data_IF_324062400845
#
_entry.id   IF_324062400845
#
_cell.length_a   1.000
_cell.length_b   1.000
_cell.length_c   1.000
_cell.angle_alpha   90.00
_cell.angle_beta   90.00
_cell.angle_gamma   90.00
#
_symmetry.space_group_name_H-M   'P 1'
#
loop_
_entity.id
_entity.type
_entity.pdbx_description
1 polymer ?
#
# COMPACT_ATOMS: atom_id res chain seq x y z
N UNK A 1 -43.21 25.27 -82.24
CA UNK A 1 -41.66 25.37 -82.65
C UNK A 1 -41.35 23.78 -82.55
N UNK A 2 -40.90 23.68 -83.83
CA UNK A 2 -40.42 21.87 -83.94
C UNK A 2 -39.01 21.91 -83.44
N UNK A 3 -38.31 20.76 -83.45
CA UNK A 3 -37.29 20.82 -83.98
C UNK A 3 -35.86 19.97 -82.75
N UNK A 4 -35.29 19.27 -82.51
CA UNK A 4 -34.84 17.99 -83.42
C UNK A 4 -34.14 16.83 -82.37
N UNK A 5 -34.25 15.82 -83.04
CA UNK A 5 -33.63 14.27 -81.92
C UNK A 5 -32.31 14.22 -83.20
N UNK A 6 -31.07 14.11 -82.68
CA UNK A 6 -30.08 13.47 -83.26
C UNK A 6 -30.06 11.54 -82.91
N UNK A 7 -29.59 10.73 -83.51
CA UNK A 7 -29.37 9.51 -83.65
C UNK A 7 -28.36 8.89 -83.63
N UNK A 8 -28.00 7.34 -82.48
CA UNK A 8 -27.25 6.69 -82.12
C UNK A 8 -26.19 6.38 -82.26
N UNK A 9 -24.84 6.78 -81.51
CA UNK A 9 -23.56 6.46 -81.80
C UNK A 9 -23.02 5.24 -81.54
N UNK A 10 -23.09 4.10 -82.32
CA UNK A 10 -22.13 2.98 -82.00
C UNK A 10 -20.89 3.12 -81.88
N UNK A 11 -19.96 2.81 -80.84
CA UNK A 11 -18.59 2.24 -80.94
C UNK A 11 -18.24 1.24 -80.32
N UNK A 12 -17.79 0.06 -80.76
CA UNK A 12 -17.50 -0.69 -80.46
C UNK A 12 -15.97 -1.02 -79.69
N UNK A 13 -15.58 -1.19 -78.25
CA UNK A 13 -14.32 -1.77 -78.31
C UNK A 13 -13.89 -2.19 -76.94
N UNK A 14 -13.04 -3.09 -76.25
CA UNK A 14 -13.57 -4.39 -76.42
C UNK A 14 -13.46 -4.91 -74.49
N UNK A 15 -13.53 -5.66 -73.78
CA UNK A 15 -14.24 -6.27 -72.52
C UNK A 15 -12.89 -6.44 -71.76
N UNK A 16 -12.40 -5.43 -71.24
CA UNK A 16 -10.84 -5.72 -70.62
C UNK A 16 -11.24 -6.63 -69.36
N UNK A 17 -9.45 -7.57 -68.90
CA UNK A 17 -9.63 -8.77 -68.27
C UNK A 17 -10.17 -8.74 -67.07
N UNK A 18 -11.16 -9.50 -66.42
CA UNK A 18 -11.44 -10.08 -64.80
C UNK A 18 -10.21 -9.81 -63.82
N UNK A 19 -9.94 -8.97 -63.55
CA UNK A 19 -8.73 -9.29 -61.99
C UNK A 19 -9.53 -9.37 -60.96
N UNK A 20 -9.76 -11.04 -60.77
CA UNK A 20 -10.02 -12.10 -59.58
C UNK A 20 -8.60 -11.52 -58.56
N UNK A 21 -9.19 -10.29 -57.43
CA UNK A 21 -8.39 -9.85 -56.50
C UNK A 21 -8.46 -11.03 -55.49
N UNK A 22 -7.05 -12.04 -55.55
CA UNK A 22 -6.95 -12.93 -54.50
C UNK A 22 -7.65 -12.11 -53.05
N UNK A 23 -8.36 -12.76 -52.42
CA UNK A 23 -8.41 -12.54 -50.90
C UNK A 23 -7.11 -12.78 -49.88
N UNK A 24 -6.68 -11.78 -49.78
CA UNK A 24 -5.66 -11.94 -48.46
C UNK A 24 -5.87 -12.63 -47.43
N UNK A 25 -5.36 -13.48 -47.16
CA UNK A 25 -5.69 -14.15 -45.22
C UNK A 25 -5.89 -13.02 -44.37
N UNK A 26 -6.90 -13.66 -44.16
CA UNK A 26 -7.32 -12.81 -42.69
C UNK A 26 -6.29 -13.25 -41.34
N UNK A 27 -5.35 -12.70 -41.00
CA UNK A 27 -4.48 -12.88 -39.89
C UNK A 27 -5.43 -12.64 -38.54
N UNK A 28 -5.84 -13.46 -38.39
CA UNK A 28 -6.91 -13.96 -36.92
C UNK A 28 -6.20 -13.44 -36.16
N UNK A 29 -6.61 -12.69 -34.97
CA UNK A 29 -5.84 -12.18 -34.07
C UNK A 29 -6.15 -13.06 -32.60
N UNK A 30 -4.99 -13.85 -32.19
CA UNK A 30 -5.24 -14.73 -31.11
C UNK A 30 -6.21 -14.53 -30.09
N UNK A 31 -7.32 -15.66 -30.03
CA UNK A 31 -7.95 -15.31 -29.00
C UNK A 31 -7.34 -15.62 -27.98
N UNK A 32 -7.72 -14.30 -26.79
CA UNK A 32 -7.18 -14.81 -25.45
C UNK A 32 -7.32 -16.17 -25.09
N UNK A 33 -6.39 -17.28 -24.86
CA UNK A 33 -7.11 -18.50 -23.92
C UNK A 33 -7.34 -17.68 -22.67
N UNK A 34 -8.48 -18.36 -22.29
CA UNK A 34 -9.01 -18.33 -20.96
C UNK A 34 -7.80 -19.86 -20.01
N UNK A 35 -6.87 -19.80 -20.08
CA UNK A 35 -6.31 -20.88 -19.74
C UNK A 35 -5.94 -21.05 -17.69
N UNK A 36 -6.99 -21.71 -17.57
CA UNK A 36 -6.96 -21.85 -16.06
C UNK A 36 -5.76 -21.97 -15.81
N UNK A 37 -5.52 -21.25 -14.51
CA UNK A 37 -4.04 -21.15 -13.79
C UNK A 37 -3.24 -22.82 -13.40
N UNK A 38 -2.39 -23.21 -13.65
CA UNK A 38 -1.81 -24.28 -13.56
C UNK A 38 -1.66 -24.64 -11.94
N UNK A 39 -1.89 -25.39 -11.36
CA UNK A 39 -1.48 -26.31 -10.27
C UNK A 39 -0.47 -25.63 -9.67
N UNK A 40 0.33 -25.35 -10.34
CA UNK A 40 1.83 -24.67 -9.26
C UNK A 40 1.14 -23.79 -9.12
N UNK A 41 0.88 -22.87 -10.67
CA UNK A 41 -0.11 -21.21 -10.24
C UNK A 41 -0.58 -21.40 -8.56
N UNK A 42 -1.29 -22.73 -8.68
CA UNK A 42 -2.78 -22.30 -7.45
C UNK A 42 -1.65 -22.92 -6.20
N UNK A 43 -0.52 -23.75 -6.46
CA UNK A 43 0.02 -23.94 -5.29
C UNK A 43 1.15 -22.98 -4.72
N UNK A 44 1.44 -22.08 -5.61
CA UNK A 44 2.04 -21.50 -5.50
C UNK A 44 1.45 -20.18 -4.96
N UNK A 45 0.09 -19.98 -4.19
CA UNK A 45 -0.52 -18.97 -3.45
C UNK A 45 -0.62 -19.45 -2.42
N UNK A 46 -0.45 -21.08 -1.70
CA UNK A 46 -0.15 -21.37 -0.49
C UNK A 46 1.16 -21.84 -0.35
N UNK A 47 2.07 -21.45 -0.89
CA UNK A 47 3.56 -21.21 -0.46
C UNK A 47 4.20 -19.95 0.17
N UNK A 48 4.64 -20.25 1.33
CA UNK A 48 5.13 -19.72 2.04
C UNK A 48 5.95 -18.31 1.55
N UNK A 49 5.83 -17.01 2.09
CA UNK A 49 6.55 -15.60 0.91
C UNK A 49 7.65 -16.08 1.46
N UNK A 50 8.33 -15.82 0.21
CA UNK A 50 10.12 -15.92 1.11
C UNK A 50 10.58 -14.42 1.01
N UNK A 51 10.10 -13.76 1.63
CA UNK A 51 9.64 -12.59 1.83
C UNK A 51 9.82 -12.54 3.62
N UNK A 52 10.36 -11.41 4.64
CA UNK A 52 10.06 -10.60 5.43
C UNK A 52 8.99 -10.53 5.57
N UNK A 53 8.03 -11.24 6.18
CA UNK A 53 6.72 -10.71 6.81
C UNK A 53 6.43 -10.23 8.43
N UNK A 54 5.32 -8.97 8.16
CA UNK A 54 5.72 -7.77 8.78
C UNK A 54 5.41 -6.46 8.61
N UNK A 55 5.76 -5.79 9.72
CA UNK A 55 5.17 -4.08 9.04
C UNK A 55 6.84 -3.25 9.45
N UNK A 56 6.38 -2.09 8.58
CA UNK A 56 6.98 -0.83 8.26
C UNK A 56 6.87 0.43 8.74
N UNK A 57 7.14 1.23 9.94
CA UNK A 57 6.46 2.39 10.25
C UNK A 57 7.61 3.36 8.89
N UNK A 58 7.01 4.29 8.42
CA UNK A 58 7.21 5.11 7.13
C UNK A 58 6.81 6.30 7.76
N UNK A 59 7.56 7.78 7.81
CA UNK A 59 7.60 8.75 8.60
C UNK A 59 7.73 9.81 7.00
N UNK A 60 7.01 10.58 6.65
CA UNK A 60 6.56 11.29 5.85
C UNK A 60 6.50 12.53 6.48
N UNK A 61 7.40 13.98 6.34
CA UNK A 61 7.37 14.94 6.30
C UNK A 61 5.92 15.65 6.17
N UNK A 62 5.77 16.79 6.79
CA UNK A 62 3.98 17.44 6.39
C UNK A 62 4.27 18.71 6.84
N UNK A 63 3.74 19.74 6.22
CA UNK A 63 3.79 21.42 6.72
C UNK A 63 3.10 21.73 7.71
N UNK A 64 2.05 21.48 8.22
CA UNK A 64 0.71 21.13 9.30
C UNK A 64 0.25 19.96 9.33
N UNK A 65 -0.47 19.84 10.38
CA UNK A 65 -1.34 18.97 10.84
C UNK A 65 -2.38 19.06 9.92
N UNK A 66 -3.12 17.96 9.61
CA UNK A 66 -4.23 18.06 8.29
C UNK A 66 -5.55 16.63 8.98
N UNK A 67 -6.56 16.94 9.03
CA UNK A 67 -7.70 16.18 9.49
C UNK A 67 -7.35 15.36 8.78
N UNK A 68 -8.13 14.05 9.40
CA UNK A 68 -7.49 12.82 8.81
C UNK A 68 -8.16 12.17 7.61
N UNK A 69 -9.11 13.17 7.41
CA UNK A 69 -9.81 12.94 6.15
C UNK A 69 -9.62 13.28 5.09
N UNK A 70 -9.15 14.61 4.99
CA UNK A 70 -8.30 15.29 4.12
C UNK A 70 -6.88 14.55 3.92
N UNK A 71 -6.05 14.07 5.00
CA UNK A 71 -4.94 13.77 4.33
C UNK A 71 -5.14 12.33 3.51
N UNK A 72 -5.90 11.68 3.61
CA UNK A 72 -6.19 10.54 3.22
C UNK A 72 -6.85 10.52 1.86
N UNK A 73 -7.43 11.92 1.87
CA UNK A 73 -8.01 12.23 0.20
C UNK A 73 -7.15 12.76 -0.65
N UNK A 74 -5.86 13.55 0.02
CA UNK A 74 -4.80 13.59 -0.65
C UNK A 74 -3.90 13.17 -1.02
N UNK A 75 -3.64 11.92 0.04
CA UNK A 75 -2.62 10.19 -0.59
C UNK A 75 -3.34 9.66 -1.75
N UNK A 76 -5.07 9.80 -1.77
CA UNK A 76 -5.42 8.94 -2.80
C UNK A 76 -5.33 10.14 -4.08
N UNK A 77 -5.55 11.31 -3.99
CA UNK A 77 -5.32 11.77 -5.34
C UNK A 77 -3.26 12.13 -5.51
N UNK A 78 -2.71 11.66 -4.39
CA UNK A 78 -0.95 11.54 -4.69
C UNK A 78 -1.00 9.80 -5.70
N UNK A 79 -2.11 9.26 -5.75
CA UNK A 79 -2.36 7.76 -6.28
C UNK A 79 -1.64 6.83 -5.19
N UNK A 80 -1.84 6.96 -4.28
CA UNK A 80 -0.93 6.20 -3.02
C UNK A 80 -2.53 5.62 -2.67
N UNK A 81 -2.37 4.24 -1.85
CA UNK A 81 -3.14 3.52 -1.73
C UNK A 81 -3.32 3.33 -0.15
N UNK A 82 -4.29 4.23 0.25
CA UNK A 82 -4.57 4.08 1.19
C UNK A 82 -5.19 3.22 2.39
N UNK A 83 -5.86 1.38 1.45
CA UNK A 83 -6.31 0.93 2.21
C UNK A 83 -4.92 0.08 2.32
N UNK A 84 -4.08 0.19 2.02
CA UNK A 84 -2.42 -1.11 2.11
C UNK A 84 -2.06 0.08 3.77
N UNK A 85 -2.26 1.32 4.15
CA UNK A 85 -1.97 1.80 5.61
C UNK A 85 -2.67 1.61 6.64
N UNK A 86 -2.23 0.81 7.20
CA UNK A 86 -2.99 0.20 8.72
C UNK A 86 -3.06 1.36 9.77
N UNK A 87 -2.15 2.01 9.85
CA UNK A 87 -2.15 3.06 10.81
C UNK A 87 -1.48 4.63 10.09
N UNK A 88 -2.34 5.68 10.75
CA UNK A 88 -1.57 6.66 10.29
C UNK A 88 -1.75 7.25 11.51
N UNK A 89 -0.62 8.08 11.65
CA UNK A 89 -0.91 9.23 13.43
C UNK A 89 0.05 9.94 12.85
N UNK A 90 -0.19 11.24 13.77
CA UNK A 90 0.91 12.37 13.42
C UNK A 90 1.99 11.65 14.63
N UNK A 91 3.16 11.47 14.76
CA UNK A 91 4.31 10.85 15.18
C UNK A 91 5.06 12.19 15.95
N UNK A 92 4.96 13.48 15.59
CA UNK A 92 5.76 15.05 15.56
C UNK A 92 4.60 15.99 15.03
N UNK A 93 5.01 17.50 15.23
CA UNK A 93 4.14 18.17 14.73
C UNK A 93 4.13 18.55 13.31
N UNK A 94 5.41 17.90 12.62
CA UNK A 94 5.45 18.13 11.17
C UNK A 94 6.29 16.76 10.57
N UNK A 95 5.64 15.79 11.22
CA UNK A 95 5.63 14.53 11.00
C UNK A 95 4.22 13.31 10.95
N UNK A 96 4.34 12.65 9.96
CA UNK A 96 2.77 11.80 9.95
C UNK A 96 3.73 10.50 9.69
N UNK A 97 3.10 9.56 10.52
CA UNK A 97 3.50 8.04 10.26
C UNK A 97 2.61 7.25 9.56
N UNK A 98 3.05 6.34 8.95
CA UNK A 98 2.30 5.52 8.61
C UNK A 98 2.88 4.01 8.36
N UNK A 99 1.65 3.50 9.12
CA UNK A 99 2.03 1.89 9.54
C UNK A 99 1.72 1.02 8.41
N UNK A 100 2.94 0.39 7.53
CA UNK A 100 2.12 -0.22 6.26
C UNK A 100 2.92 -1.91 6.65
N UNK A 101 2.41 -2.84 5.92
CA UNK A 101 2.85 -4.10 5.64
C UNK A 101 4.37 -3.74 4.92
N UNK A 102 5.04 -4.65 5.35
CA UNK A 102 6.76 -4.59 4.29
C UNK A 102 6.73 -4.91 2.89
N UNK A 103 5.99 -5.64 2.21
CA UNK A 103 5.30 -5.83 0.98
C UNK A 103 5.24 -4.50 0.22
N UNK A 104 4.53 -3.67 0.73
CA UNK A 104 4.25 -2.43 0.22
C UNK A 104 5.27 -1.11 0.35
N UNK A 105 6.23 -1.46 0.97
CA UNK A 105 7.38 -0.17 1.41
C UNK A 105 7.54 0.11 0.04
N UNK A 106 8.23 -0.53 -1.06
CA UNK A 106 8.93 -0.08 -2.16
C UNK A 106 8.03 0.78 -2.87
N UNK A 107 6.96 0.21 -3.10
CA UNK A 107 5.55 0.70 -4.09
C UNK A 107 5.23 2.28 -3.35
N UNK A 108 5.13 2.03 -2.12
CA UNK A 108 4.56 3.47 -1.62
C UNK A 108 5.87 4.53 -1.45
N UNK A 109 7.21 4.24 -1.24
CA UNK A 109 8.58 4.68 -1.38
C UNK A 109 8.59 5.64 -3.03
N UNK A 110 8.05 4.28 -3.92
CA UNK A 110 8.27 4.99 -5.11
C UNK A 110 6.93 6.31 -5.78
N UNK A 111 6.10 5.84 -4.55
CA UNK A 111 5.10 6.58 -4.67
C UNK A 111 5.13 7.99 -4.61
N UNK A 112 5.66 8.84 -3.35
CA UNK A 112 5.88 9.86 -2.26
C UNK A 112 7.00 10.05 -3.48
N UNK A 113 8.45 9.43 -3.70
CA UNK A 113 9.45 10.26 -4.66
C UNK A 113 9.09 10.68 -6.16
N UNK A 114 8.17 10.35 -6.61
CA UNK A 114 7.25 10.69 -7.84
C UNK A 114 7.17 12.13 -7.18
N UNK A 115 6.78 12.51 -6.19
CA UNK A 115 6.51 13.98 -5.74
C UNK A 115 7.27 14.41 -4.77
N UNK A 116 8.61 13.94 -5.21
CA UNK A 116 9.65 14.90 -4.29
C UNK A 116 9.57 15.03 -2.72
N UNK A 117 8.41 13.72 -2.33
CA UNK A 117 8.59 13.53 -0.93
C UNK A 117 9.65 12.70 0.04
N UNK A 118 10.37 13.17 0.78
CA UNK A 118 11.36 12.35 1.05
C UNK A 118 10.50 11.90 2.66
N UNK A 119 11.02 10.60 2.14
CA UNK A 119 10.70 9.11 3.64
C UNK A 119 11.72 9.74 4.51
N UNK A 120 11.79 10.24 5.74
CA UNK A 120 12.09 10.08 7.33
C UNK A 120 12.74 8.90 7.52
N UNK A 121 14.13 8.26 7.79
CA UNK A 121 13.85 7.34 7.66
C UNK A 121 14.78 7.00 9.50
N UNK A 122 15.44 8.33 10.10
CA UNK A 122 16.10 8.26 11.31
C UNK A 122 15.22 8.95 12.24
N UNK A 123 13.44 8.83 12.23
CA UNK A 123 13.23 8.51 13.19
C UNK A 123 12.59 7.74 14.44
N UNK A 124 13.81 8.54 15.69
CA UNK A 124 13.29 7.27 16.80
C UNK A 124 11.68 8.03 17.50
N UNK A 125 10.61 7.50 17.86
CA UNK A 125 9.66 7.82 18.39
C UNK A 125 10.13 7.88 20.11
N UNK A 126 11.09 7.27 20.52
CA UNK A 126 11.79 7.69 21.78
C UNK A 126 12.57 8.46 22.01
N UNK A 127 12.59 9.77 21.11
CA UNK A 127 13.97 9.78 21.27
C UNK A 127 13.49 11.51 21.96
N UNK A 128 13.60 12.37 23.25
CA UNK A 128 13.46 13.20 23.61
C UNK A 128 13.03 14.74 22.80
N UNK A 129 14.08 14.09 22.24
CA UNK A 129 14.09 16.01 21.35
C UNK A 129 12.01 16.39 20.56
N UNK A 130 11.50 14.89 21.05
CA UNK A 130 9.76 15.05 19.89
C UNK A 130 9.37 16.21 21.54
N UNK A 131 9.75 15.71 22.10
CA UNK A 131 8.69 16.70 22.94
C UNK A 131 9.47 17.90 23.48
N UNK A 132 8.89 18.75 23.04
CA UNK A 132 8.54 20.27 23.15
C UNK A 132 7.68 20.77 23.90
N UNK A 133 7.32 20.86 24.87
CA UNK A 133 6.75 21.11 26.09
C UNK A 133 7.87 22.25 26.77
N UNK A 134 7.33 23.47 26.91
CA UNK A 134 8.54 24.68 27.31
C UNK A 134 8.43 24.35 29.11
N UNK A 135 7.70 23.27 29.89
CA UNK A 135 7.69 23.48 31.04
C UNK A 135 8.74 22.22 31.34
N UNK A 136 9.32 21.39 29.91
CA UNK A 136 9.96 19.89 30.49
C UNK A 136 10.93 20.43 29.75
N UNK A 137 11.21 21.46 29.26
CA UNK A 137 12.75 22.18 29.11
C UNK A 137 13.74 21.48 29.66
N UNK A 138 14.02 21.85 30.68
CA UNK A 138 15.06 21.45 32.16
C UNK A 138 15.00 20.42 33.05
N UNK A 139 13.58 19.37 32.61
CA UNK A 139 13.87 17.97 32.83
C UNK A 139 15.11 17.32 32.56
N UNK A 140 15.40 16.59 32.97
CA UNK A 140 15.96 14.77 32.72
C UNK A 140 15.32 14.45 31.67
N UNK A 141 16.55 13.79 31.56
CA UNK A 141 16.32 13.07 29.63
C UNK A 141 15.32 12.34 30.40
N UNK A 142 15.83 11.57 30.87
CA UNK A 142 14.66 9.97 31.60
C UNK A 142 13.23 10.53 31.41
N UNK A 143 13.08 11.65 31.96
CA UNK A 143 11.71 11.79 31.92
C UNK A 143 11.32 12.20 30.76
N UNK A 144 12.07 12.99 30.17
CA UNK A 144 11.59 13.20 28.76
C UNK A 144 11.21 12.29 27.65
N UNK A 145 12.08 10.96 27.97
CA UNK A 145 11.76 9.87 27.36
C UNK A 145 10.52 9.08 27.77
N UNK A 146 10.44 8.90 28.59
CA UNK A 146 8.97 8.24 29.32
C UNK A 146 8.13 9.57 28.94
N UNK A 147 8.19 10.73 28.78
CA UNK A 147 6.80 11.31 28.13
C UNK A 147 6.86 10.85 26.82
N UNK A 148 7.84 10.50 25.73
CA UNK A 148 7.71 10.38 24.22
C UNK A 148 7.28 8.72 24.39
N UNK A 149 7.67 8.07 25.15
CA UNK A 149 7.54 6.61 25.17
C UNK A 149 5.18 7.13 25.34
N UNK A 150 4.94 7.77 26.89
CA UNK A 150 4.11 8.05 26.71
C UNK A 150 2.91 8.00 25.93
N UNK A 151 3.39 9.14 25.38
CA UNK A 151 2.84 9.44 23.91
C UNK A 151 3.03 8.80 22.48
N UNK A 152 4.10 8.41 22.46
CA UNK A 152 4.04 6.93 21.28
C UNK A 152 2.69 5.74 21.71
N UNK A 153 2.89 5.29 22.80
CA UNK A 153 1.95 3.97 23.39
C UNK A 153 0.54 4.44 23.19
N UNK A 154 0.20 5.84 23.49
CA UNK A 154 -1.27 6.34 23.59
C UNK A 154 -1.57 6.47 22.14
N UNK A 155 -0.57 6.84 21.15
CA UNK A 155 -1.09 7.02 19.73
C UNK A 155 -1.70 5.64 19.33
N UNK A 156 -0.42 4.48 19.34
CA UNK A 156 -0.46 3.23 18.63
C UNK A 156 -1.41 2.87 19.42
N UNK A 157 -1.64 2.22 20.68
CA UNK A 157 -2.79 1.73 21.24
C UNK A 157 -4.48 2.13 20.86
N UNK A 158 -4.43 3.37 20.34
CA UNK A 158 -5.67 4.29 20.49
C UNK A 158 -6.06 3.73 18.69
N UNK A 159 -5.01 3.50 17.99
CA UNK A 159 -4.96 3.05 17.01
C UNK A 159 -5.54 1.59 16.69
N UNK A 160 -4.91 0.38 17.76
CA UNK A 160 -5.19 -1.04 17.89
C UNK A 160 -6.69 -1.55 18.61
N UNK A 161 -7.19 -0.06 19.01
CA UNK A 161 -9.09 -0.52 19.16
C UNK A 161 -9.68 -0.60 17.85
N UNK A 162 -8.93 -0.41 16.86
CA UNK A 162 -9.51 -0.17 15.56
C UNK A 162 -9.62 -1.50 14.69
N UNK A 163 -8.58 -1.89 15.05
CA UNK A 163 -8.24 -3.37 14.38
C UNK A 163 -9.70 -4.63 14.68
N UNK A 164 -9.51 -5.46 13.63
CA UNK A 164 -9.70 -6.53 13.86
C UNK A 164 -8.74 -7.89 14.47
N UNK A 165 -9.17 -8.79 14.99
CA UNK A 165 -8.44 -9.69 16.06
C UNK A 165 -7.40 -9.74 15.05
N UNK A 166 -7.38 -10.22 14.09
CA UNK A 166 -6.31 -10.96 13.18
C UNK A 166 -4.88 -9.79 12.98
N UNK A 167 -5.54 -8.59 12.52
CA UNK A 167 -4.64 -7.62 12.05
C UNK A 167 -3.92 -7.15 13.56
N UNK A 168 -4.58 -7.01 14.44
CA UNK A 168 -4.41 -6.51 15.69
C UNK A 168 -3.11 -7.63 16.41
N UNK A 169 -3.29 -9.16 16.53
CA UNK A 169 -2.70 -10.34 16.98
C UNK A 169 -1.12 -9.84 15.97
N UNK A 170 -1.13 -9.86 14.67
CA UNK A 170 -0.18 -9.38 14.16
C UNK A 170 0.50 -8.36 14.11
N UNK A 171 -0.24 -7.16 14.34
CA UNK A 171 0.91 -6.00 14.32
C UNK A 171 1.11 -6.03 16.51
N UNK A 172 0.50 -6.13 17.08
CA UNK A 172 0.85 -6.26 18.45
C UNK A 172 2.05 -7.07 18.63
N UNK A 173 2.52 -8.49 18.10
CA UNK A 173 3.51 -9.30 17.83
C UNK A 173 4.48 -8.60 17.66
N UNK A 174 4.01 -7.84 16.25
CA UNK A 174 5.50 -7.42 15.95
C UNK A 174 6.03 -6.00 16.48
N UNK A 175 5.19 -4.90 17.39
CA UNK A 175 5.36 -4.48 18.23
C UNK A 175 5.65 -5.09 19.12
N UNK A 176 6.08 -5.95 19.79
CA UNK A 176 6.04 -6.88 21.04
C UNK A 176 8.18 -7.26 20.78
N UNK A 177 7.82 -7.90 19.73
CA UNK A 177 9.12 -8.31 19.35
C UNK A 177 10.18 -7.35 18.35
N UNK A 178 9.43 -6.13 18.25
CA UNK A 178 10.87 -4.47 18.45
C UNK A 178 11.34 -4.45 19.77
N UNK A 179 10.61 -4.94 20.95
CA UNK A 179 10.74 -4.64 21.87
C UNK A 179 9.88 -2.70 22.13
N UNK A 180 9.45 -2.26 21.24
CA UNK A 180 8.92 -0.77 21.29
C UNK A 180 7.67 -0.71 22.44
N UNK A 181 6.77 -2.09 22.75
CA UNK A 181 5.95 -2.59 23.36
C UNK A 181 6.42 -3.44 24.04
N UNK A 182 5.32 -3.28 25.61
CA UNK A 182 5.41 -4.85 26.32
C UNK A 182 4.20 -5.27 26.59
N UNK A 183 4.28 -6.62 27.24
CA UNK A 183 2.97 -6.74 27.38
C UNK A 183 2.48 -5.79 28.98
N UNK A 184 2.85 -5.77 29.60
CA UNK A 184 2.17 -4.67 30.39
C UNK A 184 1.90 -2.85 29.95
N UNK A 185 2.60 -2.60 28.83
CA UNK A 185 2.10 -1.67 28.16
C UNK A 185 0.75 -1.77 27.94
N UNK A 186 0.42 -2.98 26.64
CA UNK A 186 -0.62 -3.23 26.21
C UNK A 186 -1.67 -3.76 27.14
N UNK A 187 -1.46 -4.37 28.40
CA UNK A 187 -2.70 -4.43 29.61
C UNK A 187 -2.71 -3.22 30.44
N UNK A 188 -2.08 -1.95 29.94
CA UNK A 188 -2.63 -1.08 30.52
C UNK A 188 -3.58 -0.19 29.88
N UNK A 189 -3.77 -0.62 28.49
CA UNK A 189 -4.80 0.12 27.69
C UNK A 189 -6.09 -0.94 27.26
N UNK A 190 -6.45 -1.73 28.06
CA UNK A 190 -7.00 -2.84 28.37
C UNK A 190 -7.17 -3.46 26.87
N UNK A 191 -6.02 -3.61 26.22
CA UNK A 191 -5.26 -4.46 25.01
C UNK A 191 -5.03 -5.85 24.92
N UNK A 192 -4.81 -5.87 26.36
CA UNK A 192 -4.49 -7.76 26.39
C UNK A 192 -4.81 -8.72 25.53
N UNK A 193 -4.77 -9.79 24.98
CA UNK A 193 -5.23 -10.23 24.05
C UNK A 193 -5.22 -11.64 25.09
N UNK A 194 -6.66 -12.21 24.61
CA UNK A 194 -6.53 -13.89 25.01
C UNK A 194 -5.63 -14.52 24.25
N UNK A 195 -4.39 -14.75 24.42
CA UNK A 195 -3.11 -15.20 24.17
C UNK A 195 -3.14 -16.79 24.80
N UNK A 196 -3.30 -17.82 24.09
CA UNK A 196 -2.34 -19.23 23.67
C UNK A 196 -1.38 -18.54 23.14
N UNK A 197 -0.14 -19.12 23.36
CA UNK A 197 1.04 -19.39 23.00
C UNK A 197 0.81 -20.55 22.07
N UNK A 198 1.16 -20.52 20.67
CA UNK A 198 1.78 -21.85 20.12
C UNK A 198 3.24 -21.34 20.24
N UNK A 199 4.31 -21.70 21.51
CA UNK A 199 5.45 -22.30 21.56
C UNK A 199 5.48 -23.17 20.39
N UNK A 200 6.27 -22.96 19.58
CA UNK A 200 7.07 -23.40 18.47
C UNK A 200 8.00 -24.47 19.36
N UNK A 201 7.57 -25.71 20.14
CA UNK A 201 8.46 -26.71 20.11
C UNK A 201 8.16 -27.84 18.80
N UNK A 202 8.94 -27.57 17.92
CA UNK A 202 9.46 -28.85 17.05
C UNK A 202 9.60 -30.05 17.64
N UNK A 203 8.18 -30.40 17.74
CA UNK A 203 8.88 -32.26 18.19
C UNK A 203 8.91 -32.85 17.07
N UNK A 204 10.38 -33.21 16.62
CA UNK A 204 11.44 -33.70 15.90
C UNK A 204 10.01 -35.02 15.80
N UNK A 205 9.39 -35.73 15.16
CA UNK A 205 8.63 -36.71 14.38
C UNK A 205 9.92 -37.61 13.96
N UNK A 206 10.97 -38.39 13.94
CA UNK A 206 11.21 -39.23 13.03
C UNK A 206 9.81 -40.76 13.30
#
# INVERSE_FOLDING_TARGET
MAILRPPPSSSKRPPSPNNASIPLPKIAKPKRDNSQPSLAAIARQFSSPAKPTGFKPIHVPIRHRLPLQQLRSNLRRLHINTRRILVIHYSDRNLVSFLIHIGYETELRLQLSKFNITVRDDFDPLDPSIIRDPTLVNEPIDHKVQHARKAFLHRICVAFRRFRTPVYNAVANFFVQSGLIDLDDLALYDLAPPYKYCTGHILDHV
#
